data_IF_995379352475
#
_entry.id   IF_995379352475
#
_cell.length_a   1.000
_cell.length_b   1.000
_cell.length_c   1.000
_cell.angle_alpha   90.00
_cell.angle_beta   90.00
_cell.angle_gamma   90.00
#
_symmetry.space_group_name_H-M   'P 1'
#
loop_
_entity.id
_entity.type
_entity.pdbx_description
1 polymer ?
#
# COMPACT_ATOMS: atom_id res chain seq x y z
N UNK A 1 -13.14 1.70 28.23
CA UNK A 1 -13.92 0.81 27.14
C UNK A 1 -12.80 0.44 25.72
N UNK A 2 -11.99 -0.85 26.15
CA UNK A 2 -11.14 -1.24 24.70
C UNK A 2 -12.03 -1.28 23.65
N UNK A 3 -12.49 -0.70 22.66
CA UNK A 3 -13.25 -1.33 22.09
C UNK A 3 -13.31 -3.01 21.49
N UNK A 4 -14.07 -3.83 21.22
CA UNK A 4 -13.54 -4.88 20.67
C UNK A 4 -13.53 -4.68 19.37
N UNK A 5 -12.75 -4.38 18.71
CA UNK A 5 -12.36 -4.19 17.87
C UNK A 5 -11.87 -5.67 17.32
N UNK A 6 -12.37 -6.47 16.44
CA UNK A 6 -11.98 -7.72 15.75
C UNK A 6 -10.51 -7.59 15.35
N UNK A 7 -10.27 -8.33 16.13
CA UNK A 7 -8.52 -8.69 15.71
C UNK A 7 -8.15 -9.12 14.37
N UNK A 8 -7.48 -8.68 13.49
CA UNK A 8 -6.56 -9.11 11.84
C UNK A 8 -6.23 -10.42 12.40
N UNK A 9 -6.20 -11.24 12.59
CA UNK A 9 -5.57 -12.34 12.92
C UNK A 9 -5.46 -12.59 11.47
N UNK A 10 -4.23 -13.03 10.89
CA UNK A 10 -3.36 -13.55 10.00
C UNK A 10 -3.60 -14.92 10.08
N UNK A 11 -3.65 -15.31 8.80
CA UNK A 11 -3.75 -16.78 8.80
C UNK A 11 -2.57 -17.06 8.71
N UNK A 12 -2.12 -18.63 9.19
CA UNK A 12 -0.93 -19.42 8.66
C UNK A 12 -1.45 -19.87 7.29
N UNK A 13 -0.44 -20.03 6.37
CA UNK A 13 -0.41 -20.16 5.02
C UNK A 13 0.66 -21.27 4.58
N UNK A 14 0.59 -22.60 4.50
CA UNK A 14 1.41 -23.74 4.09
C UNK A 14 2.19 -23.60 2.72
N UNK A 15 3.57 -24.06 2.53
CA UNK A 15 4.05 -23.71 1.26
C UNK A 15 3.06 -24.40 -0.14
N UNK A 16 2.07 -24.86 0.06
CA UNK A 16 0.61 -25.87 -0.69
C UNK A 16 0.23 -24.38 -1.36
N UNK A 17 -0.64 -23.93 -0.28
CA UNK A 17 -0.89 -22.67 -0.61
C UNK A 17 -0.85 -21.68 -1.57
N UNK A 18 0.89 -21.25 -0.57
CA UNK A 18 1.39 -20.68 -1.56
C UNK A 18 1.78 -20.93 -3.22
N UNK A 19 2.64 -22.49 -3.39
CA UNK A 19 2.25 -22.53 -4.88
C UNK A 19 0.66 -22.25 -5.84
N UNK A 20 -0.40 -22.78 -5.33
CA UNK A 20 -1.72 -23.08 -5.66
C UNK A 20 -1.98 -21.09 -6.09
N UNK A 21 -1.98 -20.66 -4.95
CA UNK A 21 -1.70 -18.80 -5.25
C UNK A 21 -0.89 -18.35 -6.62
N UNK A 22 0.19 -18.83 -6.80
CA UNK A 22 0.99 -18.91 -7.83
C UNK A 22 0.78 -19.59 -9.23
N UNK A 23 -0.41 -20.91 -9.06
CA UNK A 23 -0.52 -20.98 -10.05
C UNK A 23 -1.88 -20.22 -10.61
N UNK A 24 -2.79 -19.32 -9.69
CA UNK A 24 -3.99 -18.85 -9.91
C UNK A 24 -3.57 -17.64 -10.91
N UNK A 25 -2.65 -17.04 -9.69
CA UNK A 25 -1.94 -15.52 -10.56
C UNK A 25 -1.09 -16.09 -11.71
N UNK A 26 -0.88 -17.14 -12.67
CA UNK A 26 -0.10 -17.35 -13.88
C UNK A 26 1.28 -17.16 -13.72
N UNK A 27 1.81 -17.08 -12.22
CA UNK A 27 3.38 -17.08 -12.18
C UNK A 27 3.73 -18.36 -11.89
N UNK A 28 3.32 -19.24 -11.96
CA UNK A 28 3.89 -20.15 -11.82
C UNK A 28 3.27 -22.00 -12.81
N UNK A 29 4.44 -22.43 -13.48
CA UNK A 29 3.72 -23.13 -14.56
C UNK A 29 3.31 -24.69 -13.47
N UNK A 30 2.30 -25.15 -14.86
CA UNK A 30 1.52 -26.10 -13.82
C UNK A 30 2.07 -27.19 -13.13
N UNK A 31 2.79 -28.10 -13.72
CA UNK A 31 3.76 -29.02 -13.28
C UNK A 31 4.82 -28.56 -12.06
N UNK A 32 4.72 -27.81 -11.88
CA UNK A 32 5.45 -27.65 -10.48
C UNK A 32 4.84 -28.18 -8.91
N UNK A 33 5.18 -29.06 -8.06
CA UNK A 33 4.86 -30.08 -6.78
C UNK A 33 5.41 -29.45 -5.48
N UNK A 34 4.64 -29.41 -4.41
CA UNK A 34 4.86 -29.85 -3.29
C UNK A 34 6.57 -30.00 -3.41
N UNK A 35 6.64 -31.21 -3.21
CA UNK A 35 7.80 -32.02 -2.80
C UNK A 35 8.81 -31.56 -3.81
N UNK A 36 9.13 -30.48 -5.11
CA UNK A 36 10.00 -30.08 -5.13
C UNK A 36 10.84 -29.67 -4.40
N UNK A 37 12.51 -29.02 -4.68
CA UNK A 37 13.34 -28.34 -4.16
C UNK A 37 13.30 -26.90 -4.70
N UNK A 38 13.24 -26.12 -3.30
CA UNK A 38 12.44 -24.53 -3.68
C UNK A 38 13.40 -23.70 -4.65
N UNK A 39 15.09 -24.41 -4.76
CA UNK A 39 15.47 -23.58 -5.88
C UNK A 39 15.16 -23.97 -7.42
N UNK A 40 14.65 -25.05 -7.62
CA UNK A 40 14.05 -25.79 -8.63
C UNK A 40 12.46 -25.51 -8.72
N UNK A 41 11.80 -24.89 -7.79
CA UNK A 41 10.48 -24.43 -8.17
C UNK A 41 11.14 -22.79 -8.86
N UNK A 42 12.17 -22.21 -7.99
CA UNK A 42 12.02 -20.81 -8.25
C UNK A 42 12.85 -20.57 -9.94
N UNK A 43 13.59 -21.37 -9.94
CA UNK A 43 14.37 -21.46 -11.76
C UNK A 43 13.05 -21.47 -12.95
N UNK A 44 12.24 -23.08 -12.45
CA UNK A 44 10.85 -22.63 -13.77
C UNK A 44 10.07 -21.77 -13.04
N UNK A 45 9.87 -20.95 -12.45
CA UNK A 45 9.31 -19.54 -12.08
C UNK A 45 9.63 -18.40 -13.48
N UNK A 46 10.78 -18.41 -13.15
CA UNK A 46 11.75 -17.76 -13.78
C UNK A 46 11.77 -17.62 -15.37
N UNK A 47 11.83 -19.44 -15.76
CA UNK A 47 11.42 -19.89 -17.03
C UNK A 47 10.16 -19.45 -17.96
N UNK A 48 9.07 -19.60 -16.64
CA UNK A 48 7.80 -19.37 -17.08
C UNK A 48 7.42 -18.19 -17.50
N UNK A 49 7.88 -16.64 -16.48
CA UNK A 49 8.30 -15.39 -16.49
C UNK A 49 8.39 -15.19 -17.51
N UNK A 50 9.75 -15.54 -17.96
CA UNK A 50 11.15 -15.04 -19.42
C UNK A 50 10.06 -15.58 -21.00
N UNK A 51 9.42 -16.41 -21.21
CA UNK A 51 8.85 -16.92 -21.65
C UNK A 51 7.57 -15.56 -21.81
N UNK A 52 6.86 -15.44 -20.98
CA UNK A 52 5.53 -14.06 -21.10
C UNK A 52 6.07 -12.85 -21.34
N UNK A 53 7.23 -12.54 -19.95
CA UNK A 53 7.37 -10.59 -19.97
C UNK A 53 8.50 -10.85 -21.38
N UNK A 54 9.83 -11.40 -22.07
CA UNK A 54 10.55 -11.08 -23.17
C UNK A 54 9.91 -11.61 -24.54
N UNK A 55 8.74 -12.51 -24.63
CA UNK A 55 8.05 -12.73 -25.69
C UNK A 55 8.97 -13.84 -26.50
N UNK A 56 10.41 -14.46 -25.53
CA UNK A 56 10.53 -15.57 -26.84
C UNK A 56 9.93 -16.82 -26.30
N UNK A 57 10.26 -17.32 -27.80
CA UNK A 57 9.41 -19.16 -28.17
C UNK A 57 10.10 -19.92 -26.45
N UNK A 58 9.01 -20.97 -26.49
CA UNK A 58 9.36 -21.90 -25.04
C UNK A 58 10.34 -22.94 -25.40
N UNK A 59 10.97 -23.30 -26.46
CA UNK A 59 12.23 -23.96 -27.25
C UNK A 59 13.57 -22.95 -26.53
N UNK A 60 13.46 -21.61 -27.19
CA UNK A 60 14.69 -20.89 -26.79
C UNK A 60 14.73 -20.87 -25.38
N UNK A 61 13.86 -20.70 -24.88
CA UNK A 61 14.23 -20.03 -23.11
C UNK A 61 14.39 -21.44 -22.70
N UNK A 62 14.63 -22.57 -23.23
CA UNK A 62 14.75 -24.33 -22.86
C UNK A 62 16.61 -24.14 -22.83
N UNK A 63 17.00 -23.88 -24.02
CA UNK A 63 18.26 -23.69 -24.90
C UNK A 63 19.35 -22.62 -23.63
N UNK A 64 18.93 -21.47 -23.34
CA UNK A 64 19.23 -20.60 -22.42
C UNK A 64 19.68 -20.85 -21.40
N UNK A 65 21.33 -20.56 -21.02
CA UNK A 65 21.68 -21.02 -19.36
C UNK A 65 20.66 -20.30 -18.33
N UNK A 66 20.38 -20.78 -16.78
CA UNK A 66 19.71 -19.85 -15.81
C UNK A 66 20.30 -18.81 -15.56
N UNK A 67 21.12 -18.50 -15.52
CA UNK A 67 22.00 -17.28 -15.59
C UNK A 67 21.74 -15.98 -16.43
N UNK A 68 21.82 -16.41 -17.94
CA UNK A 68 21.16 -15.64 -18.51
C UNK A 68 19.63 -15.12 -18.93
N UNK A 69 18.82 -16.25 -18.26
CA UNK A 69 17.46 -15.84 -18.28
C UNK A 69 17.29 -15.03 -17.24
N UNK A 70 18.03 -14.98 -16.06
CA UNK A 70 17.71 -14.04 -14.96
C UNK A 70 18.52 -12.70 -15.21
N UNK A 71 19.47 -12.50 -15.83
CA UNK A 71 19.46 -11.44 -16.67
C UNK A 71 19.04 -10.94 -17.31
N UNK A 72 18.80 -11.29 -18.47
CA UNK A 72 17.70 -10.85 -19.25
C UNK A 72 16.58 -10.26 -18.85
N UNK A 73 15.78 -11.08 -17.61
CA UNK A 73 14.91 -10.58 -16.87
C UNK A 73 15.08 -9.34 -16.24
N UNK A 74 16.31 -9.56 -15.31
CA UNK A 74 16.60 -8.06 -14.76
C UNK A 74 16.65 -6.86 -15.48
N UNK A 75 17.38 -7.16 -16.81
CA UNK A 75 17.51 -6.07 -17.61
C UNK A 75 15.80 -5.51 -17.93
N UNK A 76 15.48 -5.98 -18.51
CA UNK A 76 13.89 -6.23 -18.92
C UNK A 76 12.89 -4.91 -17.75
N UNK A 77 13.13 -5.86 -16.55
CA UNK A 77 12.35 -5.27 -15.70
C UNK A 77 12.91 -3.81 -15.17
N UNK A 78 14.25 -3.59 -15.20
CA UNK A 78 14.88 -2.67 -15.63
C UNK A 78 14.28 -1.10 -16.38
N UNK A 79 14.80 -1.93 -17.51
CA UNK A 79 13.75 -0.95 -18.10
C UNK A 79 12.76 -0.83 -18.39
N UNK A 80 11.95 -1.71 -17.52
CA UNK A 80 10.47 -1.30 -17.76
C UNK A 80 9.82 -0.52 -16.25
N UNK A 81 10.15 -0.82 -15.08
CA UNK A 81 10.14 -0.33 -14.01
C UNK A 81 10.85 0.93 -13.73
N UNK A 82 12.23 1.06 -14.16
CA UNK A 82 12.64 2.25 -13.48
C UNK A 82 12.38 3.62 -15.03
N UNK A 83 11.22 3.79 -14.59
CA UNK A 83 10.59 5.05 -15.47
C UNK A 83 11.84 6.16 -15.87
N UNK A 84 12.50 6.23 -14.63
CA UNK A 84 13.91 7.70 -14.58
C UNK A 84 14.81 7.44 -15.24
N UNK A 85 15.21 6.09 -15.55
CA UNK A 85 16.18 5.73 -16.46
C UNK A 85 16.26 4.95 -17.70
N UNK A 86 17.00 5.75 -18.55
CA UNK A 86 17.30 5.27 -20.08
C UNK A 86 17.47 3.64 -20.26
N UNK A 87 16.27 2.93 -20.75
CA UNK A 87 16.31 1.04 -21.09
C UNK A 87 17.68 1.05 -21.42
N UNK A 88 17.80 1.61 -22.83
CA UNK A 88 19.09 0.82 -23.20
C UNK A 88 20.56 0.64 -22.24
N UNK A 89 20.27 1.75 -21.46
CA UNK A 89 21.62 1.51 -20.40
C UNK A 89 21.75 0.13 -20.02
N UNK A 90 20.84 -0.87 -19.69
CA UNK A 90 20.14 -2.04 -18.65
C UNK A 90 21.80 -3.05 -19.34
N UNK A 91 22.03 -2.93 -20.29
CA UNK A 91 22.95 -3.78 -20.73
C UNK A 91 24.66 -3.77 -20.29
N UNK A 92 24.91 -2.50 -20.01
CA UNK A 92 26.55 -2.58 -19.55
C UNK A 92 26.04 -1.98 -18.02
N UNK A 93 25.33 -2.01 -17.49
CA UNK A 93 25.36 -2.09 -15.51
C UNK A 93 25.72 -3.72 -15.28
N UNK A 94 26.25 -3.33 -13.72
CA UNK A 94 26.29 -4.56 -12.95
C UNK A 94 25.13 -4.95 -12.47
N UNK A 95 24.72 -6.05 -12.32
CA UNK A 95 23.58 -6.87 -12.07
C UNK A 95 23.19 -6.27 -10.45
N UNK A 96 24.20 -5.75 -9.32
CA UNK A 96 23.83 -5.37 -8.07
C UNK A 96 23.45 -3.65 -8.36
N UNK A 97 23.30 -3.14 -9.14
CA UNK A 97 22.92 -2.02 -8.93
C UNK A 97 21.69 -2.07 -9.99
N UNK A 98 21.73 -2.99 -10.74
CA UNK A 98 20.40 -2.87 -11.50
C UNK A 98 19.39 -3.43 -10.48
N UNK A 99 20.10 -4.46 -9.21
CA UNK A 99 18.83 -4.91 -8.68
C UNK A 99 18.35 -3.69 -7.49
N UNK A 100 19.17 -2.52 -6.68
CA UNK A 100 19.47 -1.53 -5.95
C UNK A 100 18.28 -0.46 -6.81
N UNK A 101 18.59 -0.41 -8.47
CA UNK A 101 17.10 0.77 -8.80
C UNK A 101 16.05 -0.15 -9.07
N UNK A 102 16.21 -1.26 -8.67
CA UNK A 102 14.78 -1.76 -9.22
C UNK A 102 13.88 -1.52 -7.39
N UNK A 103 14.34 -1.85 -6.94
CA UNK A 103 14.89 -1.68 -5.15
C UNK A 103 13.48 -0.29 -4.85
N UNK A 104 14.58 0.64 -5.33
CA UNK A 104 14.03 1.68 -5.45
C UNK A 104 12.74 2.28 -5.73
N UNK A 105 12.30 1.65 -6.91
CA UNK A 105 11.04 1.53 -8.20
C UNK A 105 10.23 1.19 -7.24
N UNK A 106 10.39 0.39 -6.20
CA UNK A 106 9.26 -0.48 -5.67
C UNK A 106 8.16 -1.14 -6.63
N UNK A 107 8.31 -0.99 -7.93
CA UNK A 107 7.49 -1.47 -8.69
C UNK A 107 7.59 -2.88 -9.55
N UNK A 108 8.87 -3.70 -9.22
CA UNK A 108 8.84 -5.30 -9.36
C UNK A 108 9.86 -5.76 -8.37
N UNK A 109 8.72 -6.61 -7.59
CA UNK A 109 9.28 -7.52 -6.82
C UNK A 109 9.50 -9.15 -6.81
N UNK A 110 9.71 -9.62 -8.74
CA UNK A 110 10.24 -11.14 -8.64
C UNK A 110 11.36 -11.26 -8.76
N UNK A 111 12.26 -10.04 -8.88
CA UNK A 111 13.40 -10.18 -8.52
C UNK A 111 14.05 -11.23 -7.58
N UNK A 112 13.25 -10.79 -6.18
CA UNK A 112 13.05 -11.59 -4.99
C UNK A 112 12.19 -12.29 -4.96
N UNK A 113 11.86 -13.26 -5.26
CA UNK A 113 10.92 -14.16 -5.52
C UNK A 113 11.87 -15.54 -4.40
N UNK A 114 11.15 -15.25 -3.09
CA UNK A 114 11.66 -16.71 -2.31
C UNK A 114 9.95 -17.22 -1.67
N UNK A 115 10.49 -18.40 -1.21
CA UNK A 115 9.23 -18.80 -0.30
C UNK A 115 9.72 -18.04 1.01
N UNK A 116 8.39 -18.05 1.74
CA UNK A 116 8.30 -17.39 2.89
C UNK A 116 7.72 -18.04 3.84
N UNK A 117 8.23 -18.08 5.07
CA UNK A 117 7.73 -19.35 6.04
C UNK A 117 6.48 -18.73 7.00
N UNK A 118 5.70 -17.65 6.65
CA UNK A 118 4.75 -16.78 7.43
C UNK A 118 4.55 -15.60 6.70
N UNK A 119 3.21 -15.05 7.24
CA UNK A 119 3.32 -14.14 7.01
C UNK A 119 4.14 -13.13 7.60
N UNK A 120 4.59 -12.82 8.82
CA UNK A 120 5.51 -12.01 9.41
C UNK A 120 6.93 -11.85 8.63
N UNK A 121 7.07 -13.07 7.87
CA UNK A 121 8.53 -12.47 7.05
C UNK A 121 7.79 -12.27 5.54
N UNK A 122 6.79 -11.96 4.98
CA UNK A 122 6.30 -11.71 3.71
C UNK A 122 6.49 -9.75 4.00
N UNK A 123 6.21 -8.95 5.67
CA UNK A 123 6.67 -7.94 6.46
C UNK A 123 5.21 -7.80 6.90
N UNK A 124 4.31 -8.41 6.79
CA UNK A 124 2.97 -8.98 8.06
C UNK A 124 2.40 -7.70 7.06
N UNK A 125 1.36 -7.40 7.98
CA UNK A 125 -0.16 -6.75 7.41
C UNK A 125 0.37 -5.02 7.17
N UNK A 126 0.34 -5.30 5.53
CA UNK A 126 0.06 -3.71 5.17
C UNK A 126 -1.33 -3.14 4.55
N UNK A 127 -1.35 -1.91 5.42
CA UNK A 127 -2.38 -1.18 5.30
C UNK A 127 -2.35 -0.16 4.25
N UNK A 128 -3.37 -0.14 3.66
CA UNK A 128 -3.12 0.69 2.02
C UNK A 128 -4.64 1.71 2.37
N UNK A 129 -4.36 2.99 2.83
CA UNK A 129 -5.59 4.01 2.72
C UNK A 129 -5.36 4.86 1.38
N UNK A 130 -6.90 4.58 0.87
CA UNK A 130 -6.73 5.36 0.07
C UNK A 130 -7.38 7.05 0.22
N UNK A 131 -7.58 7.39 1.08
CA UNK A 131 -7.91 8.58 1.41
C UNK A 131 -7.63 8.94 2.89
N UNK A 132 -7.64 10.51 3.34
CA UNK A 132 -7.71 10.46 4.88
C UNK A 132 -8.94 11.01 5.45
N UNK A 133 -9.29 10.80 6.36
CA UNK A 133 -10.34 10.98 7.13
C UNK A 133 -10.24 12.43 7.38
N UNK A 134 -11.58 13.01 7.90
CA UNK A 134 -11.75 14.04 8.62
C UNK A 134 -10.98 14.20 10.06
N UNK A 135 -10.63 12.86 10.83
CA UNK A 135 -9.91 12.77 11.72
C UNK A 135 -8.84 12.24 12.08
N UNK A 136 -7.93 12.72 12.45
CA UNK A 136 -6.64 12.24 12.88
C UNK A 136 -6.69 10.75 13.48
N UNK A 137 -7.12 10.69 14.44
CA UNK A 137 -8.23 9.52 15.12
C UNK A 137 -7.85 8.58 14.39
N UNK A 138 -9.20 8.74 13.65
CA UNK A 138 -9.44 7.88 12.46
C UNK A 138 -8.39 7.34 11.67
N UNK A 139 -7.50 7.66 11.14
CA UNK A 139 -6.44 7.45 10.22
C UNK A 139 -5.25 7.19 11.22
N UNK A 140 -5.58 7.30 12.32
CA UNK A 140 -4.36 6.59 13.54
C UNK A 140 -5.11 5.10 13.78
N UNK A 141 -6.16 4.93 13.76
CA UNK A 141 -7.13 3.41 14.26
C UNK A 141 -6.59 2.58 13.01
N UNK A 142 -6.62 3.09 11.88
CA UNK A 142 -6.00 2.60 10.25
C UNK A 142 -4.73 1.95 10.64
N UNK A 143 -4.17 3.23 10.79
CA UNK A 143 -2.65 2.37 11.06
C UNK A 143 -2.53 1.65 12.17
N UNK A 144 -3.01 1.96 13.34
CA UNK A 144 -3.18 0.49 14.44
C UNK A 144 -3.77 -0.72 13.87
N UNK A 145 -4.40 -0.96 12.70
CA UNK A 145 -4.47 -2.56 12.29
C UNK A 145 -3.49 -2.95 12.00
N UNK A 146 -2.27 -2.62 11.43
CA UNK A 146 -1.05 -3.31 11.50
C UNK A 146 -0.07 -3.11 12.46
N UNK A 147 1.11 -4.20 12.63
CA UNK A 147 2.03 -4.03 13.86
C UNK A 147 1.57 -4.37 15.35
N UNK A 148 0.55 -4.92 15.16
CA UNK A 148 0.22 -5.23 16.72
C UNK A 148 1.06 -5.95 17.41
N UNK A 149 1.18 -6.17 18.50
CA UNK A 149 2.14 -7.28 19.46
C UNK A 149 3.60 -6.58 19.21
N UNK A 150 3.99 -5.89 18.23
CA UNK A 150 5.49 -6.21 17.68
C UNK A 150 5.84 -7.04 16.50
N UNK A 151 4.53 -7.29 15.81
CA UNK A 151 4.38 -8.01 14.53
C UNK A 151 5.15 -7.32 12.98
N UNK A 152 5.59 -7.30 12.62
CA UNK A 152 5.69 -6.76 11.31
C UNK A 152 4.60 -6.03 10.79
N UNK A 153 4.75 -4.96 9.86
CA UNK A 153 3.94 -4.18 9.73
C UNK A 153 3.59 -3.12 8.74
N UNK A 154 3.22 -2.81 7.60
CA UNK A 154 3.65 -1.68 7.00
C UNK A 154 2.15 -0.93 6.56
N UNK A 155 1.85 0.78 7.00
CA UNK A 155 0.85 1.59 6.38
C UNK A 155 1.01 2.52 5.18
N UNK A 156 0.71 2.46 4.41
CA UNK A 156 0.77 3.66 3.25
C UNK A 156 -0.58 4.40 3.05
N UNK A 157 -0.67 6.10 2.83
CA UNK A 157 -1.43 6.58 2.65
C UNK A 157 -1.40 7.03 1.20
N UNK A 158 -2.41 6.88 0.49
CA UNK A 158 -2.39 7.34 -0.69
C UNK A 158 -3.44 8.88 -0.89
N UNK A 159 -3.18 9.84 -1.35
CA UNK A 159 -3.95 10.65 -1.18
C UNK A 159 -4.21 11.49 -3.06
N UNK A 160 -5.30 11.66 -3.74
CA UNK A 160 -5.75 12.31 -4.86
C UNK A 160 -5.98 14.35 -4.43
N UNK A 161 -5.27 15.12 -5.21
CA UNK A 161 -5.49 16.40 -5.01
C UNK A 161 -7.19 16.51 -5.08
N UNK A 162 -7.90 15.51 -5.66
CA UNK A 162 -9.56 15.73 -5.91
C UNK A 162 -10.17 15.12 -4.85
N UNK A 163 -9.72 14.74 -3.90
CA UNK A 163 -10.26 14.10 -3.00
C UNK A 163 -10.92 15.48 -1.62
N UNK A 164 -11.85 14.84 -1.25
CA UNK A 164 -12.87 15.42 -0.46
C UNK A 164 -11.81 16.35 0.60
N UNK A 165 -11.37 15.83 1.37
CA UNK A 165 -10.18 16.75 2.32
C UNK A 165 -9.63 17.74 1.81
N UNK A 166 -8.97 17.26 0.26
CA UNK A 166 -8.32 18.40 -0.38
C UNK A 166 -8.93 19.42 -1.18
N UNK A 167 -10.90 19.31 -1.78
CA UNK A 167 -11.52 20.15 -2.43
C UNK A 167 -11.63 21.02 -1.15
N UNK A 168 -11.69 21.03 0.37
CA UNK A 168 -12.06 21.70 1.07
C UNK A 168 -11.13 22.69 1.28
N UNK A 169 -9.77 22.86 0.83
CA UNK A 169 -8.64 23.34 1.24
C UNK A 169 -7.51 23.82 0.32
N UNK A 170 -7.65 23.00 -0.86
CA UNK A 170 -6.77 23.37 -2.24
C UNK A 170 -7.77 24.05 -3.19
N UNK A 171 -7.99 25.82 -2.55
CA UNK A 171 -8.06 26.63 -3.42
C UNK A 171 -7.72 26.41 -4.52
N UNK A 172 -8.98 27.19 -5.72
CA UNK A 172 -8.23 27.17 -7.16
C UNK A 172 -6.93 27.48 -7.17
N UNK A 173 -6.11 28.59 -6.30
CA UNK A 173 -4.95 29.20 -6.23
C UNK A 173 -3.89 28.12 -6.24
N UNK A 174 -4.24 27.34 -5.38
CA UNK A 174 -3.36 26.12 -4.80
C UNK A 174 -3.08 25.21 -5.91
N UNK A 175 -4.39 24.39 -6.21
CA UNK A 175 -4.30 23.74 -7.34
C UNK A 175 -3.64 24.76 -8.81
N UNK A 176 -3.28 25.93 -9.61
CA UNK A 176 -3.16 26.53 -10.14
C UNK A 176 -1.74 26.35 -10.02
N UNK A 177 -1.05 26.39 -8.34
CA UNK A 177 0.90 26.66 -8.44
C UNK A 177 1.17 25.05 -8.54
N UNK A 178 0.20 24.41 -8.32
CA UNK A 178 1.00 23.34 -8.35
C UNK A 178 0.77 22.62 -9.63
N UNK A 179 -0.09 22.87 -10.82
CA UNK A 179 -0.40 22.51 -12.08
C UNK A 179 0.53 23.24 -12.76
N UNK A 180 1.05 24.74 -12.04
CA UNK A 180 2.46 25.46 -13.27
C UNK A 180 4.08 25.18 -12.68
N UNK A 181 4.02 24.03 -11.85
CA UNK A 181 4.85 23.61 -11.38
C UNK A 181 5.71 22.15 -12.17
N UNK A 182 4.47 22.07 -13.29
CA UNK A 182 5.27 21.24 -14.06
C UNK A 182 5.30 19.76 -13.82
N UNK A 183 3.99 19.29 -12.84
CA UNK A 183 3.67 17.61 -12.00
C UNK A 183 2.84 16.94 -13.81
N UNK A 184 4.11 16.14 -14.43
CA UNK A 184 3.54 15.07 -15.30
C UNK A 184 2.50 14.38 -14.36
N UNK A 185 1.32 13.60 -15.14
CA UNK A 185 0.37 13.11 -14.86
C UNK A 185 1.15 11.73 -14.34
N UNK A 186 0.71 10.89 -13.57
CA UNK A 186 1.23 9.61 -13.29
C UNK A 186 3.02 9.96 -12.00
N UNK A 187 3.38 10.86 -11.80
CA UNK A 187 4.55 11.16 -10.81
C UNK A 187 3.65 11.09 -9.49
N UNK A 188 3.87 10.53 -8.68
CA UNK A 188 4.29 10.39 -7.25
C UNK A 188 4.67 11.93 -6.56
N UNK A 189 4.06 12.52 -5.88
CA UNK A 189 4.25 13.87 -5.29
C UNK A 189 4.58 13.39 -3.73
N UNK A 190 5.61 13.86 -3.40
CA UNK A 190 6.37 13.55 -2.08
C UNK A 190 6.99 15.05 -1.56
N UNK A 191 6.02 15.91 -1.19
CA UNK A 191 6.97 17.21 -0.99
C UNK A 191 6.35 17.58 0.70
N UNK A 192 7.37 17.58 1.58
CA UNK A 192 7.37 18.17 3.02
C UNK A 192 6.09 19.38 3.16
N UNK A 193 5.78 20.46 2.24
CA UNK A 193 4.94 21.35 2.54
C UNK A 193 3.87 21.02 2.22
N UNK A 194 3.39 19.91 1.50
CA UNK A 194 2.05 19.76 1.05
C UNK A 194 1.53 18.24 2.04
N UNK A 195 2.90 17.47 2.71
CA UNK A 195 1.86 16.86 4.11
C UNK A 195 1.80 17.99 4.98
N UNK A 196 2.08 19.35 5.37
CA UNK A 196 2.41 19.79 6.41
C UNK A 196 0.78 20.62 6.45
N UNK A 197 0.85 20.87 5.30
CA UNK A 197 -0.67 21.68 4.72
C UNK A 197 -1.65 21.05 4.45
N UNK A 198 -1.41 19.40 4.47
CA UNK A 198 -2.59 18.47 4.65
C UNK A 198 -2.81 18.22 6.50
N UNK A 199 -1.96 18.53 6.99
CA UNK A 199 -2.22 18.25 8.51
C UNK A 199 -2.99 19.32 9.22
N UNK A 200 -2.28 20.71 8.59
CA UNK A 200 -3.66 21.92 9.48
C UNK A 200 -4.86 21.82 8.51
N UNK A 201 -5.01 21.37 7.37
CA UNK A 201 -6.09 21.46 6.81
C UNK A 201 -7.21 20.41 7.56
N UNK A 202 -6.36 18.67 8.12
CA UNK A 202 -6.89 17.90 8.83
C UNK A 202 -7.36 18.41 10.24
N UNK A 203 -6.62 19.33 11.05
CA UNK A 203 -7.10 20.24 12.57
C UNK A 203 -7.99 21.04 12.53
N UNK A 204 -8.41 21.91 10.99
CA UNK A 204 -9.05 22.84 10.77
C UNK A 204 -10.32 22.28 10.77
N UNK A 205 -10.68 20.86 10.06
CA UNK A 205 -11.99 20.06 10.30
C UNK A 205 -12.09 19.53 11.53
N UNK A 206 -11.65 19.24 12.25
CA UNK A 206 -11.08 18.14 13.58
C UNK A 206 -11.72 19.82 14.28
N UNK A 207 -11.67 20.97 14.36
CA UNK A 207 -11.79 22.39 15.02
C UNK A 207 -13.29 22.30 14.99
N UNK A 208 -13.65 22.71 13.48
CA UNK A 208 -15.01 22.62 13.25
C UNK A 208 -16.04 21.70 13.87
N UNK A 209 -15.89 20.51 13.88
CA UNK A 209 -16.59 19.19 14.30
C UNK A 209 -16.74 19.58 15.37
N UNK A 210 -15.48 20.09 16.41
CA UNK A 210 -15.60 20.18 17.56
C UNK A 210 -16.71 21.18 17.97
N UNK A 211 -16.48 22.27 17.22
CA UNK A 211 -17.36 23.45 17.64
C UNK A 211 -18.93 23.13 17.66
N UNK A 212 -19.34 22.50 16.30
CA UNK A 212 -20.72 21.68 15.90
C UNK A 212 -21.09 21.04 17.38
N UNK A 213 -20.35 19.95 18.20
CA UNK A 213 -20.15 18.97 19.00
C UNK A 213 -20.70 19.97 19.83
N UNK A 214 -20.36 20.92 20.34
CA UNK A 214 -20.03 21.62 21.42
C UNK A 214 -21.22 22.79 21.47
N UNK A 215 -21.66 23.25 20.58
CA UNK A 215 -22.82 23.82 20.24
C UNK A 215 -24.09 23.55 20.32
N UNK A 216 -24.00 22.03 20.10
CA UNK A 216 -25.76 21.08 19.74
C UNK A 216 -25.25 20.55 21.61
N UNK A 217 -24.07 20.48 22.22
CA UNK A 217 -24.34 20.47 23.82
C UNK A 217 -24.92 21.25 24.68
N UNK A 218 -24.80 22.82 23.86
CA UNK A 218 -24.94 24.09 24.99
C UNK A 218 -26.33 23.86 24.88
N UNK A 219 -26.77 23.87 23.61
CA UNK A 219 -28.75 23.71 23.14
C UNK A 219 -29.01 22.80 24.03
N UNK A 220 -28.32 21.70 24.40
CA UNK A 220 -29.10 20.65 24.85
C UNK A 220 -28.94 20.74 26.65
N UNK A 221 -28.31 21.07 26.99
CA UNK A 221 -27.95 21.70 28.54
C UNK A 221 -29.38 22.33 29.15
N UNK A 222 -30.11 22.96 28.39
CA UNK A 222 -30.85 23.72 28.52
C UNK A 222 -32.33 23.05 28.76
N UNK A 223 -32.34 22.01 27.50
CA UNK A 223 -33.43 21.14 27.68
C UNK A 223 -33.49 20.43 28.65
N UNK A 224 -32.45 19.91 28.80
CA UNK A 224 -31.75 18.82 29.85
C UNK A 224 -32.42 18.86 31.12
N UNK A 225 -31.78 20.52 31.95
CA UNK A 225 -32.01 20.68 32.84
C UNK A 225 -34.13 20.88 32.81
N UNK A 226 -34.52 21.48 31.63
CA UNK A 226 -36.05 21.57 31.62
C UNK A 226 -36.59 20.18 31.84
N UNK A 227 -35.96 18.77 31.47
CA UNK A 227 -36.46 17.75 31.11
C UNK A 227 -36.12 17.18 32.43
N UNK A 228 -34.80 17.46 33.53
CA UNK A 228 -34.82 17.02 34.87
C UNK A 228 -36.10 17.78 35.83
N UNK A 229 -36.38 18.57 35.83
CA UNK A 229 -37.16 19.41 36.65
C UNK A 229 -38.74 18.45 36.53
N UNK A 230 -39.21 18.51 34.82
CA UNK A 230 -40.43 18.05 34.59
C UNK A 230 -40.35 16.29 35.07
N UNK A 231 -39.21 15.36 34.64
CA UNK A 231 -39.41 14.41 35.47
C UNK A 231 -39.59 13.53 36.71
N UNK A 232 -38.67 14.68 37.52
CA UNK A 232 -38.47 14.64 38.92
C UNK A 232 -40.33 15.03 39.29
N UNK A 233 -41.14 15.63 38.96
CA UNK A 233 -42.37 16.00 39.19
C UNK A 233 -43.09 14.59 38.57
N UNK A 234 -43.00 14.43 37.99
CA UNK A 234 -44.05 13.45 37.26
C UNK A 234 -43.50 11.75 38.39
N UNK A 235 -42.37 11.67 38.01
CA UNK A 235 -41.87 10.46 39.01
C UNK A 235 -42.49 10.30 40.87
N UNK A 236 -42.54 11.86 41.37
CA UNK A 236 -43.32 11.83 42.23
C UNK A 236 -45.23 11.50 42.84
N UNK A 237 -45.72 11.47 41.24
CA UNK A 237 -47.11 10.89 41.65
C UNK A 237 -47.27 9.67 40.90
#
# INVERSE_FOLDING_TARGET
>A
MAGRGTDIKLAKFTPSDLIDHWKRTDLCPRDVTVDMNIDDVTLKIYRHIAAKELGISKSDVHSMSDADIRRQLLEHWWATCCWWVDGDKASSMKDEKLIDDIDKSGACMLHKLRFYEGVEDMGGLHVIATERHEARRIDNQLRGRSGRQGDKGSTRFFLSLEDDLMKMFAGPRTLQLLSKMGMKEGVAIEHSMLTKALTKAQRKVEERNFLVRKNILEYDEVMDHQRHVFYDLRQQV
#
